data_IF_435098025173
#
_entry.id   IF_435098025173
#
_cell.length_a   1.000
_cell.length_b   1.000
_cell.length_c   1.000
_cell.angle_alpha   90.00
_cell.angle_beta   90.00
_cell.angle_gamma   90.00
#
_symmetry.space_group_name_H-M   'P 1'
#
loop_
_entity.id
_entity.type
_entity.pdbx_description
1 polymer ?
#
# COMPACT_ATOMS: atom_id res chain seq x y z
N UNK A 1 28.02 -3.58 -13.88
CA UNK A 1 25.94 -3.55 -13.42
C UNK A 1 26.58 -4.02 -12.47
N UNK A 2 26.07 -3.25 -10.99
CA UNK A 2 25.87 -4.12 -9.89
C UNK A 2 25.02 -4.88 -9.80
N UNK A 3 25.15 -6.26 -9.47
CA UNK A 3 24.27 -7.32 -9.12
C UNK A 3 23.18 -6.83 -8.12
N UNK A 4 21.84 -6.64 -8.30
CA UNK A 4 20.69 -5.87 -7.77
C UNK A 4 20.57 -7.20 -6.81
N UNK A 5 20.68 -6.93 -5.35
CA UNK A 5 20.73 -7.87 -4.36
C UNK A 5 18.93 -8.11 -5.15
N UNK A 6 18.26 -9.62 -4.70
CA UNK A 6 17.42 -9.58 -5.30
C UNK A 6 16.70 -9.93 -3.23
N UNK A 7 15.34 -9.36 -3.26
CA UNK A 7 15.03 -9.67 -1.98
C UNK A 7 13.98 -10.49 -1.92
N UNK A 8 14.05 -11.69 -2.43
CA UNK A 8 12.69 -12.76 -2.79
C UNK A 8 11.71 -12.32 -1.84
N UNK A 9 11.91 -12.39 -0.55
CA UNK A 9 10.84 -12.21 0.93
C UNK A 9 10.23 -11.09 0.95
N UNK A 10 11.06 -10.19 0.22
CA UNK A 10 10.12 -8.52 0.29
C UNK A 10 9.28 -8.73 -0.83
N UNK A 11 9.37 -9.18 -2.23
CA UNK A 11 8.51 -9.43 -3.22
C UNK A 11 7.25 -10.22 -2.83
N UNK A 12 7.44 -11.15 -2.09
CA UNK A 12 6.42 -11.89 -1.88
C UNK A 12 5.43 -11.17 -0.70
N UNK A 13 6.22 -10.00 0.38
CA UNK A 13 5.49 -9.31 1.35
C UNK A 13 4.87 -8.48 0.54
N UNK A 14 4.96 -7.90 -0.11
CA UNK A 14 4.84 -6.59 -1.39
C UNK A 14 3.50 -7.23 -2.31
N UNK A 15 3.76 -8.65 -2.39
CA UNK A 15 2.41 -9.61 -3.13
C UNK A 15 1.66 -9.84 -1.90
N UNK A 16 1.91 -10.00 -1.07
CA UNK A 16 0.70 -10.54 -0.24
C UNK A 16 -0.22 -9.04 0.55
N UNK A 17 1.01 -7.71 0.74
CA UNK A 17 0.03 -6.46 1.21
C UNK A 17 -0.79 -5.92 -0.47
N UNK A 18 -0.85 -6.02 -1.25
CA UNK A 18 -1.35 -6.17 -2.58
C UNK A 18 -2.95 -6.62 -2.29
N UNK A 19 -3.05 -8.14 -2.01
CA UNK A 19 -3.46 -8.52 -1.57
C UNK A 19 -5.15 -8.42 -0.44
N UNK A 20 -4.05 -7.97 0.62
CA UNK A 20 -4.89 -7.17 1.56
C UNK A 20 -4.89 -5.91 1.39
N UNK A 21 -4.48 -5.53 0.15
CA UNK A 21 -5.37 -4.25 0.01
C UNK A 21 -6.44 -3.94 -0.33
N UNK A 22 -6.80 -4.96 -1.36
CA UNK A 22 -7.87 -5.71 -2.00
C UNK A 22 -9.04 -6.54 -1.28
N UNK A 23 -8.51 -7.04 -0.16
CA UNK A 23 -9.44 -7.32 0.98
C UNK A 23 -9.67 -6.43 1.71
N UNK A 24 -8.80 -5.83 2.43
CA UNK A 24 -9.46 -4.52 2.85
C UNK A 24 -10.39 -3.54 2.75
N UNK A 25 -9.97 -3.13 0.99
CA UNK A 25 -11.24 -2.26 0.42
C UNK A 25 -12.67 -2.89 0.12
N UNK A 26 -12.78 -4.43 -0.01
CA UNK A 26 -13.78 -5.28 0.36
C UNK A 26 -14.77 -5.27 1.62
N UNK A 27 -14.26 -4.91 2.98
CA UNK A 27 -15.10 -4.49 3.45
C UNK A 27 -15.36 -2.52 3.63
N UNK A 28 -14.78 -2.29 2.63
CA UNK A 28 -15.75 -0.62 2.80
C UNK A 28 -16.26 -0.39 1.95
N UNK A 29 -17.47 -0.82 2.00
CA UNK A 29 -19.00 -0.52 1.11
C UNK A 29 -19.47 0.62 1.88
N UNK A 30 -19.30 1.92 1.30
CA UNK A 30 -19.50 3.07 1.52
C UNK A 30 -21.42 2.92 1.37
N UNK A 31 -21.97 3.19 2.43
CA UNK A 31 -23.46 3.41 2.44
C UNK A 31 -24.00 2.19 3.15
N UNK A 32 -23.02 1.59 3.71
CA UNK A 32 -23.98 0.22 4.17
C UNK A 32 -23.20 -0.31 5.43
N UNK A 33 -23.51 -0.57 7.24
CA UNK A 33 -22.85 -0.64 7.68
C UNK A 33 -22.41 -2.03 8.36
N UNK A 34 -21.28 -2.33 7.08
CA UNK A 34 -21.10 -3.90 7.08
C UNK A 34 -20.37 -3.96 8.12
N UNK A 35 -19.41 -2.88 8.61
CA UNK A 35 -18.36 -3.22 9.97
C UNK A 35 -19.30 -2.88 10.77
N UNK A 36 -20.28 -1.90 11.46
CA UNK A 36 -20.86 -1.88 11.86
C UNK A 36 -21.94 -2.61 13.55
N UNK A 37 -22.70 -3.55 12.06
CA UNK A 37 -23.03 -4.89 12.50
C UNK A 37 -22.25 -5.87 12.67
N UNK A 38 -21.31 -6.37 12.10
CA UNK A 38 -20.35 -7.95 12.27
C UNK A 38 -18.69 -7.25 13.14
N UNK A 39 -18.39 -7.73 14.35
CA UNK A 39 -17.19 -7.17 15.16
C UNK A 39 -16.45 -8.22 14.50
N UNK A 40 -16.73 -9.21 14.08
CA UNK A 40 -15.56 -9.99 13.54
C UNK A 40 -14.77 -9.18 11.62
N UNK A 41 -16.25 -8.11 10.97
CA UNK A 41 -15.42 -7.70 9.74
C UNK A 41 -14.76 -6.48 10.23
N UNK A 42 -15.46 -5.77 11.57
CA UNK A 42 -14.66 -4.47 11.85
C UNK A 42 -13.05 -5.13 12.29
N UNK A 43 -12.97 -6.23 13.45
CA UNK A 43 -11.75 -6.69 13.55
C UNK A 43 -10.67 -6.66 12.30
N UNK A 44 -10.98 -7.85 10.94
CA UNK A 44 -10.34 -7.99 10.15
C UNK A 44 -10.08 -6.76 9.63
N UNK A 45 -11.31 -5.76 9.40
CA UNK A 45 -11.14 -4.55 8.61
C UNK A 45 -9.64 -3.97 9.44
N UNK A 46 -9.50 -3.44 10.28
CA UNK A 46 -9.07 -2.64 11.66
C UNK A 46 -7.59 -2.94 11.45
N UNK A 47 -7.26 -4.50 11.41
CA UNK A 47 -5.99 -5.14 11.93
C UNK A 47 -5.61 -5.26 10.49
N UNK A 48 -5.98 -5.21 9.20
CA UNK A 48 -5.72 -4.74 7.80
C UNK A 48 -5.12 -3.60 7.59
N UNK A 49 -6.08 -2.69 8.17
CA UNK A 49 -5.91 -1.14 8.09
C UNK A 49 -4.67 -0.53 9.02
N UNK A 50 -4.13 -0.82 10.07
CA UNK A 50 -3.10 -0.78 11.02
C UNK A 50 -1.78 -0.84 10.43
N UNK A 51 -1.17 -1.02 9.22
CA UNK A 51 0.09 -1.99 8.60
C UNK A 51 -0.08 -2.08 7.17
N UNK A 52 -1.08 -2.53 6.36
CA UNK A 52 -0.68 -2.61 4.94
C UNK A 52 -0.14 -1.48 4.29
N UNK A 53 -0.63 -0.01 4.51
CA UNK A 53 0.38 0.83 3.40
C UNK A 53 0.88 1.48 4.66
N UNK A 54 1.59 1.77 5.82
CA UNK A 54 3.09 1.67 6.55
C UNK A 54 3.95 0.41 6.52
N UNK A 55 3.49 -0.67 6.12
CA UNK A 55 4.21 -1.80 5.05
C UNK A 55 4.47 -1.51 3.88
N UNK A 56 3.75 -0.87 2.81
CA UNK A 56 4.21 -0.43 1.16
C UNK A 56 4.96 0.83 1.15
N UNK A 57 4.64 1.84 2.05
CA UNK A 57 6.42 2.70 2.59
C UNK A 57 7.25 2.29 2.94
N UNK A 58 7.51 1.33 4.03
CA UNK A 58 8.94 0.69 4.50
C UNK A 58 9.26 0.04 3.62
N UNK A 59 8.39 -0.76 2.49
CA UNK A 59 9.25 -1.47 1.44
C UNK A 59 9.85 -0.64 0.28
N UNK A 60 9.06 0.44 -0.08
CA UNK A 60 9.57 1.68 -0.56
C UNK A 60 11.16 1.89 -0.44
N UNK A 61 10.77 2.30 0.98
CA UNK A 61 12.36 3.08 1.88
C UNK A 61 13.23 2.26 1.39
N UNK A 62 12.90 0.81 1.96
CA UNK A 62 13.88 -0.43 1.60
C UNK A 62 14.41 -0.44 0.37
N UNK A 63 13.61 -0.22 -0.47
CA UNK A 63 14.24 -0.57 -1.89
C UNK A 63 15.04 0.88 -2.74
N UNK A 64 14.68 1.64 -1.80
CA UNK A 64 15.17 3.07 -2.76
C UNK A 64 17.31 2.76 -2.02
N UNK A 65 17.75 3.27 -3.26
CA UNK A 65 19.42 3.28 -3.29
C UNK A 65 19.47 4.21 -2.29
N UNK A 66 20.63 4.56 -2.61
CA UNK A 66 21.88 5.99 -1.91
C UNK A 66 21.58 6.76 -2.90
N UNK A 67 21.03 7.92 -2.99
CA UNK A 67 20.57 9.31 -3.65
C UNK A 67 21.41 9.88 -4.66
N UNK A 68 22.88 9.80 -3.59
CA UNK A 68 24.06 10.73 -3.87
C UNK A 68 24.79 10.76 -5.21
N UNK A 69 23.78 9.49 -6.37
CA UNK A 69 24.09 9.61 -7.99
C UNK A 69 23.12 9.55 -8.57
N UNK A 70 21.95 10.01 -7.76
CA UNK A 70 20.34 10.01 -8.27
C UNK A 70 19.69 11.26 -8.33
N UNK A 71 20.44 12.37 -7.73
CA UNK A 71 19.45 13.74 -7.76
C UNK A 71 19.80 14.03 -9.23
N UNK A 72 19.43 13.31 -10.36
CA UNK A 72 19.54 13.74 -11.92
C UNK A 72 18.32 13.20 -12.36
N UNK A 73 18.26 14.24 -13.12
CA UNK A 73 17.30 14.02 -14.33
C UNK A 73 16.56 12.76 -14.55
N UNK A 74 17.24 11.56 -14.51
CA UNK A 74 16.81 10.27 -15.11
C UNK A 74 15.91 9.59 -13.65
N UNK A 75 16.41 10.29 -12.77
CA UNK A 75 15.71 9.76 -11.24
C UNK A 75 14.31 10.02 -11.29
N UNK A 76 14.19 11.10 -11.32
CA UNK A 76 12.55 12.52 -11.34
C UNK A 76 12.03 11.83 -12.14
N UNK A 77 12.24 11.99 -13.97
CA UNK A 77 11.45 11.16 -14.69
C UNK A 77 11.10 10.09 -14.82
N UNK A 78 11.73 9.32 -14.37
CA UNK A 78 11.03 7.33 -13.62
C UNK A 78 10.49 7.85 -12.56
N UNK A 79 10.31 8.39 -12.21
CA UNK A 79 9.55 8.28 -10.90
C UNK A 79 7.88 9.29 -11.42
N UNK A 80 8.16 10.43 -12.19
CA UNK A 80 6.81 10.45 -13.49
C UNK A 80 6.26 9.42 -13.64
N UNK A 81 7.13 8.88 -14.67
CA UNK A 81 6.79 7.76 -15.99
C UNK A 81 6.34 7.12 -14.82
N UNK A 82 6.44 6.36 -13.52
CA UNK A 82 6.00 5.69 -12.57
C UNK A 82 4.95 5.26 -11.82
N UNK A 83 5.04 6.71 -11.35
CA UNK A 83 3.92 7.06 -10.37
C UNK A 83 3.00 7.96 -10.60
N UNK A 84 3.01 9.56 -11.12
CA UNK A 84 2.61 10.71 -11.49
C UNK A 84 1.40 10.51 -12.80
N UNK A 85 1.69 9.40 -14.15
CA UNK A 85 0.95 9.71 -15.43
C UNK A 85 0.11 8.55 -14.95
N UNK A 86 0.37 7.06 -13.93
CA UNK A 86 -0.93 6.22 -13.76
C UNK A 86 -1.45 6.68 -12.85
N UNK A 87 -1.22 8.15 -11.77
CA UNK A 87 -1.77 8.77 -11.19
C UNK A 87 -2.90 9.41 -11.76
N UNK A 88 -2.41 10.18 -12.90
CA UNK A 88 -3.23 10.97 -13.66
C UNK A 88 -4.17 10.47 -14.64
N UNK A 89 -3.58 9.48 -15.00
CA UNK A 89 -4.60 8.75 -16.08
C UNK A 89 -6.12 8.07 -15.21
N UNK A 90 -5.37 7.38 -13.94
CA UNK A 90 -6.41 7.06 -13.48
C UNK A 90 -7.53 7.69 -12.77
N UNK A 91 -7.02 8.65 -12.34
CA UNK A 91 -8.14 9.69 -11.63
C UNK A 91 -9.13 10.81 -12.78
N UNK A 92 -8.20 10.93 -13.75
CA UNK A 92 -9.39 11.14 -15.20
C UNK A 92 -10.22 9.97 -15.54
N UNK A 93 -9.73 8.46 -15.90
CA UNK A 93 -10.84 7.57 -16.15
C UNK A 93 -11.91 7.03 -14.99
N UNK A 94 -11.51 7.19 -13.89
CA UNK A 94 -12.24 7.41 -12.43
C UNK A 94 -13.41 8.51 -12.61
N UNK A 95 -13.43 9.74 -13.02
CA UNK A 95 -13.95 11.19 -13.48
C UNK A 95 -14.86 10.77 -14.76
N UNK A 96 -14.97 9.79 -15.41
CA UNK A 96 -15.85 9.67 -16.32
C UNK A 96 -16.82 9.15 -15.74
N UNK A 97 -16.75 7.69 -15.06
CA UNK A 97 -18.40 7.76 -14.97
C UNK A 97 -19.09 8.04 -13.58
N UNK A 98 -18.39 8.66 -12.79
CA UNK A 98 -18.67 9.72 -11.60
C UNK A 98 -19.20 10.69 -12.56
N UNK A 99 -19.47 11.25 -13.44
CA UNK A 99 -19.84 12.24 -14.19
C UNK A 99 -21.20 12.12 -14.90
N UNK A 100 -21.29 10.75 -15.46
CA UNK A 100 -22.31 9.80 -16.51
C UNK A 100 -23.05 9.65 -15.43
N UNK A 101 -22.57 8.67 -14.48
CA UNK A 101 -23.57 8.32 -13.18
C UNK A 101 -23.53 8.75 -12.13
N UNK A 102 -24.01 10.01 -11.77
CA UNK A 102 -23.69 10.97 -10.87
C UNK A 102 -24.54 10.99 -9.72
N UNK A 103 -26.27 10.52 -10.37
CA UNK A 103 -26.88 10.49 -9.56
C UNK A 103 -27.00 8.74 -8.77
N UNK A 104 -25.87 7.62 -9.45
CA UNK A 104 -26.04 6.78 -8.84
C UNK A 104 -24.29 6.66 -7.74
N UNK A 105 -23.32 7.58 -7.84
CA UNK A 105 -22.40 7.71 -7.22
C UNK A 105 -22.56 8.80 -6.04
N UNK A 106 -21.76 8.03 -4.75
CA UNK A 106 -22.04 8.58 -3.32
C UNK A 106 -21.05 9.94 -3.31
N UNK A 107 -19.45 9.55 -4.18
CA UNK A 107 -18.69 10.75 -4.19
C UNK A 107 -19.07 11.83 -5.46
N UNK A 108 -18.79 12.68 -5.36
CA UNK A 108 -19.09 13.86 -6.41
C UNK A 108 -17.64 13.66 -7.41
N UNK A 109 -17.17 14.06 -8.52
CA UNK A 109 -16.23 13.57 -9.46
C UNK A 109 -14.76 14.58 -8.52
N UNK A 110 -13.70 14.37 -8.59
CA UNK A 110 -12.64 14.92 -8.04
C UNK A 110 -12.71 16.06 -9.01
N UNK A 111 -12.45 17.23 -8.88
CA UNK A 111 -12.03 18.31 -9.30
C UNK A 111 -10.53 18.00 -9.75
N UNK A 112 -10.44 18.60 -10.51
CA UNK A 112 -8.72 18.96 -11.41
C UNK A 112 -7.77 19.89 -9.77
N UNK A 113 -8.36 20.65 -9.41
CA UNK A 113 -7.91 20.91 -7.96
C UNK A 113 -7.75 20.12 -6.69
N UNK A 114 -8.93 19.37 -6.39
CA UNK A 114 -8.47 18.52 -5.86
C UNK A 114 -7.32 17.22 -6.33
N UNK A 115 -7.23 16.71 -7.46
CA UNK A 115 -6.51 15.66 -7.60
C UNK A 115 -4.85 16.63 -7.75
N UNK A 116 -4.79 17.84 -8.08
CA UNK A 116 -3.34 18.10 -7.65
C UNK A 116 -2.51 18.62 -6.42
N UNK A 117 -3.80 19.61 -5.60
CA UNK A 117 -3.57 19.98 -4.47
C UNK A 117 -4.11 18.79 -3.36
N UNK A 118 -4.62 18.09 -3.27
CA UNK A 118 -5.15 17.59 -2.16
C UNK A 118 -5.40 15.44 -2.53
N UNK A 119 -4.83 15.38 -3.38
CA UNK A 119 -4.91 13.55 -3.92
C UNK A 119 -6.19 13.15 -4.27
N UNK A 120 -6.55 12.21 -5.24
CA UNK A 120 -7.87 11.54 -5.24
C UNK A 120 -7.64 10.68 -4.11
N UNK A 121 -9.09 10.54 -4.05
CA UNK A 121 -9.47 10.07 -1.93
C UNK A 121 -8.79 8.37 -2.34
N UNK A 122 -9.05 7.91 -3.69
CA UNK A 122 -8.48 6.27 -3.69
C UNK A 122 -7.26 6.40 -4.07
N UNK A 123 -6.47 7.37 -4.44
CA UNK A 123 -5.41 7.31 -5.15
C UNK A 123 -3.93 7.98 -4.46
N UNK A 124 -4.94 8.37 -2.78
CA UNK A 124 -3.36 9.38 -2.41
C UNK A 124 -2.15 8.29 -1.89
N UNK A 125 -2.19 7.41 -2.26
CA UNK A 125 -1.11 6.25 -1.55
C UNK A 125 0.29 6.64 -3.03
N UNK A 126 -0.58 6.49 -4.04
CA UNK A 126 0.79 6.98 -5.42
C UNK A 126 0.90 8.17 -5.16
N UNK A 127 0.10 8.95 -4.75
CA UNK A 127 0.58 10.28 -4.40
C UNK A 127 1.25 11.03 -3.62
N UNK A 128 1.58 10.27 -2.59
CA UNK A 128 1.67 10.76 -1.07
C UNK A 128 3.32 9.90 -1.50
N UNK A 129 3.54 8.82 -2.01
CA UNK A 129 4.56 8.36 -2.47
C UNK A 129 5.67 8.77 -3.43
N UNK A 130 5.30 9.54 -4.58
CA UNK A 130 5.37 10.36 -5.38
C UNK A 130 6.31 11.09 -4.28
N UNK A 131 5.67 12.35 -3.42
CA UNK A 131 5.92 13.65 -2.83
C UNK A 131 7.45 12.92 -2.23
N UNK A 132 7.23 11.87 -1.53
CA UNK A 132 8.03 11.16 -1.26
C UNK A 132 9.75 10.94 -1.86
N UNK A 133 9.55 10.22 -2.58
CA UNK A 133 10.26 10.16 -4.23
C UNK A 133 10.89 11.96 -4.44
N UNK A 134 10.25 13.02 -4.51
CA UNK A 134 10.79 14.27 -4.53
C UNK A 134 11.73 14.97 -3.33
N UNK A 135 11.18 14.52 -2.36
CA UNK A 135 11.59 15.54 -0.71
C UNK A 135 12.90 14.41 -0.73
N UNK A 136 12.56 13.24 -0.53
CA UNK A 136 13.65 12.50 0.37
C UNK A 136 14.93 12.34 0.17
N UNK A 137 15.52 12.46 -1.58
CA UNK A 137 17.18 12.50 -1.86
C UNK A 137 17.28 13.89 -1.38
N UNK A 138 16.93 14.94 -1.08
CA UNK A 138 17.28 16.42 -0.57
C UNK A 138 17.54 16.31 0.98
N UNK A 139 16.66 15.62 1.90
CA UNK A 139 16.32 15.26 3.18
C UNK A 139 17.96 14.31 3.15
N UNK A 140 17.96 13.44 2.52
CA UNK A 140 19.40 12.32 2.35
C UNK A 140 20.59 13.14 2.56
N UNK A 141 20.75 13.80 1.78
CA UNK A 141 21.72 14.88 1.37
C UNK A 141 21.91 15.47 1.99
N UNK A 142 21.41 16.63 2.66
CA UNK A 142 21.50 17.63 3.91
C UNK A 142 21.00 17.27 5.44
N UNK A 143 20.63 16.09 5.21
CA UNK A 143 20.02 15.36 7.15
C UNK A 143 20.69 14.53 7.14
N UNK A 144 20.64 13.49 6.57
CA UNK A 144 20.69 12.04 6.93
C UNK A 144 22.79 11.68 6.55
N UNK A 145 23.01 12.08 5.80
CA UNK A 145 24.63 12.03 5.47
C UNK A 145 25.20 12.86 6.57
N UNK A 146 24.66 14.17 7.31
CA UNK A 146 25.10 14.65 8.38
C UNK A 146 25.64 14.16 9.62
N UNK A 147 25.18 12.72 9.84
CA UNK A 147 25.49 12.14 10.96
C UNK A 147 24.19 12.18 11.68
N UNK A 148 23.29 13.20 11.43
CA UNK A 148 22.04 13.62 11.86
C UNK A 148 20.61 12.15 12.04
N UNK A 149 20.98 11.54 11.61
CA UNK A 149 20.22 10.19 10.79
C UNK A 149 19.71 9.91 12.68
N UNK A 150 19.72 9.70 13.01
CA UNK A 150 18.65 9.64 14.75
C UNK A 150 18.21 10.77 14.92
N UNK A 151 18.73 11.77 15.16
CA UNK A 151 17.85 13.05 15.45
C UNK A 151 16.39 13.04 14.47
N UNK A 152 16.83 13.02 12.91
CA UNK A 152 15.88 12.71 11.79
C UNK A 152 14.74 11.79 12.09
N UNK A 153 15.37 10.93 12.81
CA UNK A 153 14.15 9.39 12.82
C UNK A 153 13.56 9.49 14.10
N UNK A 154 14.10 10.15 15.21
CA UNK A 154 13.40 11.12 16.46
C UNK A 154 12.33 11.93 16.11
N UNK A 155 12.95 12.95 15.17
CA UNK A 155 11.77 14.07 15.04
C UNK A 155 10.35 12.93 13.99
N UNK A 156 10.94 12.46 13.02
CA UNK A 156 9.93 11.57 12.45
C UNK A 156 8.61 10.96 13.65
N UNK A 157 9.53 10.15 14.47
CA UNK A 157 8.80 9.79 15.43
C UNK A 157 7.58 10.29 16.76
N UNK A 158 8.76 11.46 17.13
CA UNK A 158 7.87 12.72 17.27
C UNK A 158 6.60 13.16 16.94
N UNK A 159 6.73 13.75 15.46
CA UNK A 159 5.51 14.05 14.72
C UNK A 159 4.24 13.16 14.47
N UNK A 160 4.81 11.36 14.53
CA UNK A 160 3.67 10.93 14.45
C UNK A 160 3.01 10.91 15.55
N UNK A 161 3.45 10.77 17.14
CA UNK A 161 3.18 10.55 18.01
C UNK A 161 2.01 11.61 18.62
N UNK A 162 2.46 12.82 18.38
CA UNK A 162 2.17 13.84 18.66
C UNK A 162 0.88 14.63 17.42
N UNK A 163 1.04 14.29 16.23
CA UNK A 163 -0.18 14.05 15.39
C UNK A 163 0.40 15.53 14.65
N UNK A 164 1.61 15.95 14.87
CA UNK A 164 2.07 17.12 13.79
C UNK A 164 1.66 16.80 12.06
N UNK A 165 0.50 18.22 11.63
CA UNK A 165 0.50 18.09 10.13
C UNK A 165 -0.69 17.42 10.32
N UNK A 166 -1.52 16.53 10.99
CA UNK A 166 -2.43 15.46 10.73
C UNK A 166 -3.90 16.44 10.13
N UNK A 167 -3.94 17.79 10.56
CA UNK A 167 -4.79 18.53 9.91
C UNK A 167 -4.77 19.18 8.84
N UNK A 168 -3.05 19.22 7.90
CA UNK A 168 -3.01 19.55 6.62
C UNK A 168 -3.46 19.05 5.76
N UNK A 169 -4.26 18.95 4.95
CA UNK A 169 -4.65 18.00 3.92
C UNK A 169 -3.97 18.55 2.76
N UNK A 170 -3.84 19.79 2.15
CA UNK A 170 -2.76 20.09 1.37
C UNK A 170 -1.30 19.51 1.01
N UNK A 171 -1.31 18.85 -0.15
CA UNK A 171 -0.31 17.89 -0.51
C UNK A 171 -0.18 16.69 -0.15
N UNK A 172 -1.55 16.37 1.04
CA UNK A 172 -1.62 14.96 1.34
C UNK A 172 -0.43 15.55 3.39
N UNK A 173 0.08 16.12 3.39
CA UNK A 173 0.70 16.61 4.41
C UNK A 173 0.17 15.47 5.81
N UNK A 174 -0.70 15.23 6.22
CA UNK A 174 -1.10 14.85 7.08
C UNK A 174 -0.62 13.13 6.87
N UNK A 175 -0.82 12.36 5.47
CA UNK A 175 -0.25 11.35 5.10
C UNK A 175 1.09 11.37 4.79
N UNK A 176 1.94 12.46 4.14
CA UNK A 176 2.48 12.09 4.08
C UNK A 176 4.33 12.23 4.99
N UNK A 177 3.56 13.21 6.37
CA UNK A 177 4.09 13.08 7.71
C UNK A 177 4.39 11.64 8.61
N UNK A 178 3.05 10.88 8.69
CA UNK A 178 2.86 9.32 8.61
C UNK A 178 3.19 8.22 8.28
N UNK A 179 3.43 8.84 7.18
CA UNK A 179 3.96 7.22 6.05
C UNK A 179 5.68 7.76 5.73
N UNK A 180 6.00 9.47 6.12
CA UNK A 180 7.25 9.61 5.94
C UNK A 180 8.68 8.40 7.27
N UNK A 181 7.80 8.40 8.32
CA UNK A 181 8.23 7.41 9.39
C UNK A 181 8.37 6.05 8.83
N UNK A 182 7.57 5.65 8.33
CA UNK A 182 7.80 4.13 7.59
C UNK A 182 8.27 3.68 6.74
N UNK A 183 8.79 4.53 5.69
CA UNK A 183 9.46 4.93 4.87
C UNK A 183 10.99 5.00 5.17
N UNK A 184 11.42 5.78 5.96
CA UNK A 184 12.61 5.80 6.60
C UNK A 184 13.25 5.21 7.44
N UNK A 185 12.16 4.26 8.39
CA UNK A 185 12.93 2.97 8.68
C UNK A 185 13.10 2.33 7.86
N UNK A 186 12.18 1.93 7.06
CA UNK A 186 12.28 0.39 5.65
C UNK A 186 13.92 1.08 5.23
N UNK A 187 14.46 2.54 4.78
CA UNK A 187 15.45 2.84 4.45
C UNK A 187 16.63 2.42 5.31
N UNK A 188 16.70 2.57 6.52
CA UNK A 188 17.62 2.14 7.35
C UNK A 188 17.55 0.58 7.89
N UNK A 189 16.73 0.20 7.33
CA UNK A 189 16.63 -1.65 7.66
C UNK A 189 17.53 -1.77 6.58
N UNK A 190 17.45 -1.45 5.39
CA UNK A 190 18.20 -1.99 4.26
C UNK A 190 19.83 -2.28 4.72
N UNK A 191 20.82 -1.11 5.39
CA UNK A 191 21.82 -1.52 6.01
C UNK A 191 21.67 -2.66 7.39
N UNK A 192 21.48 -2.79 7.97
CA UNK A 192 20.69 -4.05 8.65
C UNK A 192 19.88 -5.34 8.28
N UNK A 193 19.97 -5.21 6.83
CA UNK A 193 18.76 -6.87 6.26
C UNK A 193 20.02 -8.56 7.08
N UNK A 194 20.80 -8.23 6.80
CA UNK A 194 21.62 -9.36 7.19
C UNK A 194 21.68 -9.72 8.27
N UNK A 195 21.37 -9.02 8.90
CA UNK A 195 21.85 -9.66 10.83
C UNK A 195 20.63 -9.47 10.81
N UNK A 196 19.31 -9.09 10.34
CA UNK A 196 18.08 -9.39 10.90
C UNK A 196 17.63 -10.49 10.12
N UNK A 197 17.49 -10.69 9.01
CA UNK A 197 16.86 -11.66 7.76
C UNK A 197 18.09 -13.54 8.20
N UNK A 198 19.04 -13.14 9.21
CA UNK A 198 19.68 -14.27 10.23
C UNK A 198 19.03 -14.68 11.51
N UNK A 199 18.74 -13.42 12.39
CA UNK A 199 18.07 -13.34 13.53
C UNK A 199 16.68 -14.63 13.81
N UNK A 200 16.38 -14.26 12.31
CA UNK A 200 14.74 -14.76 11.97
C UNK A 200 14.80 -16.36 11.93
N UNK A 201 15.65 -16.91 11.54
CA UNK A 201 16.25 -18.85 12.07
C UNK A 201 16.57 -18.68 13.46
N UNK A 202 17.17 -17.87 14.12
CA UNK A 202 17.34 -18.20 15.40
C UNK A 202 16.47 -17.89 16.36
N UNK A 203 15.59 -17.18 16.31
CA UNK A 203 14.49 -16.78 17.12
C UNK A 203 13.24 -16.87 16.87
N UNK A 204 13.18 -17.93 16.23
CA UNK A 204 11.66 -18.53 15.60
C UNK A 204 10.27 -18.13 16.77
N UNK A 205 10.10 -18.54 17.95
CA UNK A 205 9.60 -18.39 19.11
C UNK A 205 8.98 -17.32 19.13
N UNK A 206 9.86 -16.04 19.48
CA UNK A 206 9.78 -14.55 19.10
C UNK A 206 8.31 -14.12 18.03
N UNK A 207 9.06 -14.55 17.10
CA UNK A 207 7.94 -14.41 15.62
C UNK A 207 6.49 -14.72 15.93
N UNK A 208 6.55 -15.92 15.88
CA UNK A 208 5.39 -17.07 16.48
C UNK A 208 4.45 -16.05 17.79
N UNK A 209 5.19 -15.66 18.37
CA UNK A 209 5.04 -14.64 19.26
C UNK A 209 4.38 -13.24 18.90
N UNK A 210 4.94 -12.52 18.14
CA UNK A 210 4.58 -11.26 17.31
C UNK A 210 2.98 -11.48 16.76
N UNK A 211 2.82 -12.64 15.93
CA UNK A 211 2.03 -13.00 15.32
C UNK A 211 0.75 -13.11 16.07
N UNK A 212 0.69 -13.95 17.44
CA UNK A 212 0.02 -13.98 17.98
C UNK A 212 -0.62 -12.63 18.89
N UNK A 213 0.07 -11.80 19.29
CA UNK A 213 0.20 -10.69 19.64
C UNK A 213 -0.25 -9.62 18.75
N UNK A 214 -0.33 -10.01 17.24
CA UNK A 214 -0.88 -9.20 16.55
C UNK A 214 -2.26 -9.31 15.96
N UNK A 215 -2.81 -10.82 16.01
CA UNK A 215 -3.75 -11.38 16.22
C UNK A 215 -4.30 -11.00 16.65
N UNK A 216 -4.12 -10.59 17.95
CA UNK A 216 -5.07 -10.32 19.40
C UNK A 216 -5.54 -9.00 19.02
N UNK A 217 -4.51 -8.08 19.00
CA UNK A 217 -4.79 -6.65 19.03
C UNK A 217 -4.38 -5.70 18.07
N UNK A 218 -4.21 -6.57 17.08
CA UNK A 218 -3.71 -5.53 15.90
C UNK A 218 -4.95 -4.60 15.35
N UNK A 219 -6.05 -5.08 15.95
CA UNK A 219 -7.01 -3.97 15.87
C UNK A 219 -7.34 -2.53 16.29
N UNK A 220 -6.77 -2.73 17.81
CA UNK A 220 -6.56 -1.46 19.06
C UNK A 220 -5.75 -0.53 17.97
N UNK A 221 -5.21 -0.77 16.93
CA UNK A 221 -4.58 0.48 16.23
C UNK A 221 -4.75 2.38 16.71
N UNK A 222 -5.61 1.85 16.90
CA UNK A 222 -6.53 3.67 17.26
C UNK A 222 -6.87 4.20 18.72
N UNK A 223 -6.50 2.98 19.58
CA UNK A 223 -7.01 3.06 20.86
C UNK A 223 -6.55 4.05 21.71
N UNK A 224 -5.04 4.27 21.73
CA UNK A 224 -3.65 4.81 21.98
C UNK A 224 -2.85 5.69 21.46
N UNK A 225 -2.13 6.65 22.07
CA UNK A 225 -1.45 7.21 21.00
C UNK A 225 0.13 6.34 20.46
N UNK A 226 0.00 5.65 21.54
CA UNK A 226 1.64 4.82 20.96
C UNK A 226 0.83 3.25 19.84
N UNK A 227 -0.52 3.16 19.99
CA UNK A 227 -1.07 2.04 18.90
C UNK A 227 -1.05 2.30 17.72
N UNK A 228 -0.74 3.44 17.19
CA UNK A 228 -0.20 4.04 15.66
C UNK A 228 1.04 3.77 15.51
N UNK A 229 1.79 2.81 16.29
CA UNK A 229 3.11 2.79 15.78
C UNK A 229 3.44 1.26 16.48
N UNK A 230 3.00 0.97 17.44
CA UNK A 230 3.00 -0.83 17.83
C UNK A 230 2.47 -1.64 16.68
N UNK A 231 1.00 -1.62 16.90
CA UNK A 231 0.40 -2.66 15.76
C UNK A 231 0.54 -2.37 14.34
N UNK A 232 1.16 -1.29 13.78
CA UNK A 232 1.53 -1.36 12.34
C UNK A 232 3.28 -2.13 12.38
N UNK A 233 4.17 -2.26 13.08
CA UNK A 233 4.91 -2.75 13.68
C UNK A 233 5.01 -4.28 13.70
N UNK A 234 3.77 -4.88 14.47
CA UNK A 234 3.54 -6.31 14.70
C UNK A 234 2.83 -6.92 13.66
N UNK A 235 2.21 -6.38 13.00
CA UNK A 235 1.47 -6.52 11.75
C UNK A 235 2.62 -6.69 10.17
N UNK A 236 3.56 -5.59 10.29
CA UNK A 236 4.67 -6.04 9.23
C UNK A 236 5.46 -6.83 9.72
N UNK A 237 5.98 -6.91 10.76
CA UNK A 237 7.14 -7.94 11.57
C UNK A 237 6.35 -9.70 11.13
N UNK A 238 4.98 -9.45 11.26
CA UNK A 238 4.33 -10.35 11.54
C UNK A 238 4.25 -10.89 9.69
N UNK A 239 3.62 -10.31 8.71
CA UNK A 239 3.64 -10.92 7.30
C UNK A 239 5.07 -11.02 6.87
N UNK A 240 5.98 -10.47 7.38
CA UNK A 240 7.49 -10.33 7.28
C UNK A 240 8.14 -12.39 7.23
N UNK A 241 8.03 -12.38 8.55
CA UNK A 241 8.30 -13.76 8.50
C UNK A 241 7.42 -14.58 7.91
N UNK A 242 6.12 -14.43 8.04
CA UNK A 242 5.12 -15.59 6.82
C UNK A 242 5.94 -15.35 5.66
N UNK A 243 6.59 -14.52 5.08
CA UNK A 243 7.15 -14.46 3.67
C UNK A 243 8.45 -15.30 3.54
N UNK A 244 9.31 -15.12 4.56
CA UNK A 244 9.95 -15.62 4.68
C UNK A 244 10.05 -17.46 4.64
N UNK A 245 8.92 -17.67 5.36
CA UNK A 245 8.73 -19.14 5.31
C UNK A 245 7.96 -19.34 3.95
N UNK A 246 7.22 -18.66 2.94
CA UNK A 246 6.81 -19.01 1.42
C UNK A 246 7.80 -18.69 0.65
N UNK A 247 8.83 -18.24 0.59
CA UNK A 247 9.95 -18.19 -0.21
C UNK A 247 10.79 -19.52 -0.68
N UNK A 248 10.90 -20.23 0.55
CA UNK A 248 11.23 -21.29 0.59
C UNK A 248 10.70 -22.91 -0.31
N UNK A 249 9.11 -22.49 -0.90
CA UNK A 249 8.13 -23.13 -1.23
C UNK A 249 8.19 -22.56 -2.85
N UNK A 250 8.59 -23.37 -4.03
CA UNK A 250 8.36 -22.39 -5.31
C UNK A 250 7.18 -23.57 -5.47
N UNK A 251 5.94 -22.91 -5.50
CA UNK A 251 5.05 -23.71 -5.52
C UNK A 251 3.80 -22.28 -6.63
N UNK A 252 2.63 -22.69 -6.61
CA UNK A 252 1.49 -21.90 -7.49
C UNK A 252 1.81 -20.57 -6.56
N UNK A 253 1.37 -20.72 -5.15
CA UNK A 253 1.18 -19.50 -4.45
C UNK A 253 2.18 -18.55 -4.56
N UNK A 254 3.82 -19.12 -4.83
CA UNK A 254 4.99 -18.19 -4.85
C UNK A 254 5.02 -17.46 -6.05
N UNK A 255 4.26 -18.12 -7.17
CA UNK A 255 4.19 -17.98 -8.37
C UNK A 255 2.78 -16.85 -8.92
N UNK A 256 1.93 -16.91 -7.96
CA UNK A 256 0.61 -15.73 -7.82
C UNK A 256 1.09 -14.84 -6.85
N UNK A 257 1.68 -14.67 -6.24
CA UNK A 257 2.22 -13.80 -5.34
C UNK A 257 3.20 -12.85 -5.86
N UNK A 258 4.41 -13.20 -6.36
CA UNK A 258 5.33 -12.58 -7.18
C UNK A 258 4.31 -12.00 -8.33
N UNK A 259 3.62 -12.36 -9.42
CA UNK A 259 2.74 -12.03 -10.36
C UNK A 259 1.88 -10.47 -9.56
N UNK A 260 1.25 -10.65 -8.45
CA UNK A 260 0.85 -9.55 -7.37
C UNK A 260 1.57 -8.23 -7.39
N UNK A 261 2.88 -8.71 -6.75
CA UNK A 261 4.07 -8.28 -6.52
C UNK A 261 4.41 -7.10 -7.82
N UNK A 262 4.77 -7.83 -8.85
CA UNK A 262 4.86 -6.91 -10.03
C UNK A 262 4.12 -6.00 -10.78
N UNK A 263 3.09 -6.61 -10.30
CA UNK A 263 1.83 -5.59 -11.10
C UNK A 263 0.90 -4.91 -10.00
N UNK A 264 1.84 -4.57 -8.71
CA UNK A 264 0.82 -4.31 -7.45
C UNK A 264 0.51 -2.93 -7.63
N UNK A 265 1.15 -1.67 -8.54
CA UNK A 265 0.38 -0.55 -8.64
C UNK A 265 -0.93 -0.61 -9.68
N UNK A 266 -0.54 -1.71 -10.94
CA UNK A 266 -2.39 -2.01 -11.79
C UNK A 266 -3.24 -2.38 -10.62
N UNK A 267 -2.87 -3.36 -9.67
CA UNK A 267 -4.04 -3.79 -8.66
C UNK A 267 -4.48 -2.76 -7.75
N UNK A 268 -3.51 -1.66 -7.41
CA UNK A 268 -3.67 -0.88 -6.67
C UNK A 268 -4.89 0.60 -7.14
N UNK A 269 -4.39 0.45 -8.88
CA UNK A 269 -5.11 1.59 -9.11
C UNK A 269 -6.48 1.05 -9.65
N UNK A 270 -6.75 -0.40 -10.35
CA UNK A 270 -7.78 -0.38 -10.78
C UNK A 270 -8.62 -1.38 -10.01
N UNK A 271 -8.34 -1.30 -8.65
CA UNK A 271 -9.00 -2.07 -7.70
C UNK A 271 -10.50 -1.39 -7.38
N UNK A 272 -10.44 0.31 -7.32
CA UNK A 272 -11.41 1.30 -6.56
C UNK A 272 -12.25 1.26 -8.06
N UNK A 273 -11.87 0.79 -9.26
CA UNK A 273 -12.94 0.91 -10.47
C UNK A 273 -13.36 -0.43 -10.57
N UNK A 274 -12.88 -1.45 -10.41
CA UNK A 274 -13.75 -2.72 -10.44
C UNK A 274 -14.37 -2.85 -8.92
N UNK A 275 -14.33 -2.28 -8.14
CA UNK A 275 -14.94 -2.21 -6.40
C UNK A 275 -16.12 -1.59 -6.49
N UNK A 276 -16.05 -0.12 -7.52
CA UNK A 276 -17.26 0.58 -7.35
C UNK A 276 -18.59 0.26 -8.57
N UNK A 277 -17.66 -0.57 -10.06
CA UNK A 277 -18.62 -1.87 -10.88
C UNK A 277 -19.62 -2.68 -9.93
N UNK A 278 -18.82 -3.57 -9.35
CA UNK A 278 -19.29 -4.61 -8.36
C UNK A 278 -20.47 -3.90 -7.12
N UNK A 279 -19.90 -2.96 -6.74
CA UNK A 279 -21.03 -2.36 -5.89
C UNK A 279 -21.91 -2.00 -6.63
N UNK A 280 -22.02 -1.22 -7.52
CA UNK A 280 -23.40 -0.71 -8.62
C UNK A 280 -24.25 -2.30 -8.91
N UNK A 281 -23.14 -3.19 -9.02
CA UNK A 281 -24.49 -4.03 -9.49
C UNK A 281 -24.73 -4.72 -8.38
N UNK A 282 -24.22 -5.06 -7.46
CA UNK A 282 -24.10 -5.74 -5.95
C UNK A 282 -26.05 -5.32 -5.39
N UNK A 283 -25.53 -3.94 -5.06
CA UNK A 283 -26.53 -2.87 -4.47
C UNK A 283 -28.03 -3.58 -5.50
N UNK A 284 -28.09 -3.32 -6.90
CA UNK A 284 -29.36 -2.74 -7.74
C UNK A 284 -29.81 -4.31 -7.64
N UNK A 285 -29.29 -5.46 -7.55
CA UNK A 285 -29.64 -6.56 -7.63
C UNK A 285 -29.75 -7.84 -6.90
N UNK A 286 -29.41 -7.53 -6.03
CA UNK A 286 -29.75 -8.80 -4.94
C UNK A 286 -30.04 -7.54 -3.50
N UNK A 287 -31.08 -8.20 -2.79
CA UNK A 287 -31.46 -8.03 -1.32
C UNK A 287 -30.64 -8.97 -0.33
N UNK A 288 -29.59 -8.75 -0.20
CA UNK A 288 -28.72 -9.40 0.90
C UNK A 288 -28.55 -8.77 1.87
N UNK A 289 -28.34 -9.30 2.91
CA UNK A 289 -28.25 -9.55 4.26
C UNK A 289 -26.57 -9.38 4.15
N UNK A 290 -25.82 -8.29 4.75
CA UNK A 290 -24.02 -8.21 4.90
C UNK A 290 -23.68 -8.88 5.83
N UNK A 291 -23.13 -10.30 5.20
CA UNK A 291 -21.84 -10.93 6.23
C UNK A 291 -21.44 -11.21 6.04
N UNK A 292 -20.02 -11.74 6.22
CA UNK A 292 -18.54 -12.07 6.04
C UNK A 292 -18.57 -12.83 4.85
N UNK A 293 -19.44 -13.42 4.75
CA UNK A 293 -19.58 -14.83 3.51
C UNK A 293 -19.50 -13.90 2.29
N UNK A 294 -20.16 -12.82 2.08
CA UNK A 294 -20.73 -11.67 0.83
C UNK A 294 -19.43 -10.77 0.94
N UNK A 295 -18.87 -10.25 1.63
CA UNK A 295 -17.30 -9.90 1.85
C UNK A 295 -16.04 -10.58 1.24
N UNK A 296 -16.38 -12.10 1.55
CA UNK A 296 -15.50 -12.83 1.27
C UNK A 296 -15.72 -13.05 -0.53
N UNK A 297 -16.90 -13.18 -0.80
CA UNK A 297 -17.68 -13.15 -2.23
C UNK A 297 -17.04 -12.43 -2.84
N UNK A 298 -16.92 -11.27 -2.45
CA UNK A 298 -16.96 -9.89 -3.27
C UNK A 298 -15.65 -9.57 -3.51
N UNK A 299 -14.53 -9.77 -2.14
CA UNK A 299 -13.20 -10.20 -2.36
C UNK A 299 -12.60 -11.21 -3.35
N UNK A 300 -13.20 -12.23 -3.58
CA UNK A 300 -12.80 -13.33 -4.39
C UNK A 300 -13.31 -12.88 -5.64
N UNK A 301 -14.54 -12.54 -6.63
CA UNK A 301 -14.82 -11.90 -7.83
C UNK A 301 -14.26 -10.76 -8.18
N UNK A 302 -13.93 -9.84 -7.03
CA UNK A 302 -12.63 -8.71 -7.53
C UNK A 302 -11.48 -8.93 -7.55
N UNK A 303 -11.04 -10.05 -6.87
CA UNK A 303 -9.48 -10.91 -7.13
C UNK A 303 -9.65 -10.88 -8.12
N UNK A 304 -10.54 -12.22 -8.36
CA UNK A 304 -10.05 -12.71 -10.05
C UNK A 304 -10.55 -11.75 -11.27
N UNK A 305 -11.15 -11.37 -11.53
CA UNK A 305 -11.15 -10.00 -12.06
C UNK A 305 -10.04 -9.07 -12.59
N UNK A 306 -9.46 -8.74 -11.23
CA UNK A 306 -8.34 -8.30 -11.50
C UNK A 306 -6.78 -8.97 -12.16
N UNK A 307 -6.83 -10.14 -11.59
CA UNK A 307 -5.77 -10.82 -12.04
C UNK A 307 -6.14 -11.27 -13.69
N UNK A 308 -7.60 -11.43 -13.81
CA UNK A 308 -7.84 -11.75 -15.52
C UNK A 308 -7.47 -10.50 -16.21
N UNK A 309 -7.89 -9.44 -15.42
CA UNK A 309 -7.87 -7.51 -16.61
C UNK A 309 -6.37 -7.48 -16.56
N UNK A 310 -5.51 -7.78 -15.58
CA UNK A 310 -4.05 -7.10 -15.91
C UNK A 310 -3.45 -8.41 -16.44
N UNK A 311 -3.74 -9.57 -16.34
CA UNK A 311 -2.94 -10.55 -17.32
C UNK A 311 -2.71 -10.23 -18.77
N UNK A 312 -4.27 -10.58 -18.87
CA UNK A 312 -4.43 -10.83 -20.54
C UNK A 312 -4.76 -9.04 -21.28
N UNK A 313 -4.98 -7.80 -20.27
CA UNK A 313 -5.89 -7.14 -21.28
C UNK A 313 -4.34 -5.72 -20.98
N UNK A 314 -3.92 -5.74 -19.60
CA UNK A 314 -2.87 -4.45 -18.87
C UNK A 314 -1.69 -5.48 -19.85
N UNK A 315 -1.01 -6.60 -19.00
CA UNK A 315 0.30 -7.04 -19.34
C UNK A 315 0.58 -7.02 -21.26
N UNK A 316 -0.04 -7.22 -21.80
CA UNK A 316 -0.38 -7.59 -23.24
C UNK A 316 -0.33 -6.43 -24.03
N UNK A 317 -0.87 -5.42 -23.52
CA UNK A 317 -1.10 -3.94 -24.37
C UNK A 317 0.15 -2.94 -23.94
N UNK A 318 1.39 -2.58 -24.47
CA UNK A 318 2.13 -1.72 -24.12
C UNK A 318 1.70 -0.53 -23.98
N UNK A 319 0.30 0.29 -24.29
CA UNK A 319 -0.21 2.13 -23.91
C UNK A 319 -0.48 1.08 -21.95
N UNK A 320 -1.32 0.13 -22.39
CA UNK A 320 -2.25 -0.16 -20.85
C UNK A 320 -1.06 -0.45 -19.55
N UNK A 321 -0.15 -0.85 -19.92
CA UNK A 321 1.02 -1.39 -19.20
C UNK A 321 1.92 -0.16 -18.53
N UNK A 322 1.96 0.65 -19.68
CA UNK A 322 2.48 2.13 -18.84
C UNK A 322 1.69 3.18 -18.29
N UNK A 323 0.40 3.14 -19.31
CA UNK A 323 -0.63 4.27 -18.42
C UNK A 323 -1.34 3.44 -16.43
N UNK A 324 -0.46 2.07 -16.17
CA UNK A 324 -0.90 1.48 -15.34
C UNK A 324 0.25 0.92 -14.35
N UNK A 325 1.18 1.09 -14.99
CA UNK A 325 2.57 0.73 -14.16
C UNK A 325 2.60 -0.80 -14.23
N UNK A 326 2.04 -1.65 -14.98
CA UNK A 326 2.10 -2.89 -15.21
C UNK A 326 3.75 -3.14 -15.80
N UNK A 327 3.94 -4.51 -16.08
CA UNK A 327 5.07 -5.04 -16.65
C UNK A 327 4.69 -5.83 -17.88
N UNK A 328 5.03 -4.82 -19.00
CA UNK A 328 4.55 -4.99 -20.44
C UNK A 328 5.13 -6.50 -20.61
N UNK A 329 4.47 -8.04 -20.83
CA UNK A 329 4.78 -9.05 -21.71
C UNK A 329 4.40 -9.22 -22.85
N UNK A 330 5.33 -9.11 -23.70
CA UNK A 330 5.08 -9.82 -24.99
C UNK A 330 4.17 -11.09 -25.47
#
# INVERSE_FOLDING_TARGET
MENKKYYEELRILKGIAIILVVLGHSFSFTGFNILDNNILNRYIHDSIYSFHMPLFFMIAGFLTNNYEDNLNKKFYFSKIKRLLIPYIFINIVDAIPRHLFNSLVNNKSNSIERIIFYSGAATWFVYTLFLLFLIFPIIEKYIIKKDKYYLFGLGLFLLNIFEIGSNIKIFTVDRLVYMSFYFYIGYLLKNYYEKISGSVKKFNVIYIVIIILFILYGNFYNEFILSKIIFPFLGIISFWYISLKIKKVENLIYNFLTFCEENSLSFYLLEVFCGTVYRVILIKIIPIEYNFLLVLSFFSLKLISLVIGIKYMVCKNKYFSFLLGAKYKK
#
